data_IF_039725563278
#
_entry.id   IF_039725563278
#
_cell.length_a   1.000
_cell.length_b   1.000
_cell.length_c   1.000
_cell.angle_alpha   90.00
_cell.angle_beta   90.00
_cell.angle_gamma   90.00
#
_symmetry.space_group_name_H-M   'P 1'
#
loop_
_entity.id
_entity.type
_entity.pdbx_description
1 polymer ?
#
# COMPACT_ATOMS: atom_id res chain seq x y z
N UNK A 1 5.53 15.19 29.52
CA UNK A 1 5.10 16.70 29.44
C UNK A 1 3.39 16.83 29.12
N UNK A 2 2.46 17.27 29.66
CA UNK A 2 1.42 17.10 29.56
C UNK A 2 0.31 17.42 28.33
N UNK A 3 -0.64 15.82 28.58
CA UNK A 3 -1.81 17.07 28.74
C UNK A 3 -2.85 15.78 29.65
N UNK A 4 -3.42 15.24 30.38
CA UNK A 4 -4.30 14.44 30.96
C UNK A 4 -5.35 15.62 31.90
N UNK A 5 -6.03 16.58 30.90
CA UNK A 5 -7.10 17.35 31.42
C UNK A 5 -8.44 17.58 30.59
N UNK A 6 -8.85 16.10 29.59
CA UNK A 6 -9.96 16.46 29.36
C UNK A 6 -11.07 15.61 29.72
N UNK A 7 -11.10 14.63 30.96
CA UNK A 7 -11.92 13.47 31.09
C UNK A 7 -12.64 14.45 32.61
N UNK A 8 -12.54 15.16 33.56
CA UNK A 8 -12.78 15.35 34.54
C UNK A 8 -14.49 16.51 34.49
N UNK A 9 -14.28 17.10 33.65
CA UNK A 9 -15.34 18.10 33.28
C UNK A 9 -16.72 17.30 32.58
N UNK A 10 -16.28 16.22 32.19
CA UNK A 10 -17.34 15.79 30.69
C UNK A 10 -17.74 14.67 31.56
N UNK A 11 -17.30 13.75 32.19
CA UNK A 11 -17.65 12.94 33.76
C UNK A 11 -18.19 13.66 34.17
N UNK A 12 -18.17 15.32 34.51
CA UNK A 12 -18.98 15.82 35.95
C UNK A 12 -20.47 16.59 35.47
N UNK A 13 -20.18 16.38 33.93
CA UNK A 13 -21.47 16.82 33.29
C UNK A 13 -22.54 15.56 33.25
N UNK A 14 -21.91 14.61 33.32
CA UNK A 14 -22.78 13.34 33.34
C UNK A 14 -23.47 12.74 34.63
N UNK A 15 -22.77 13.51 35.24
CA UNK A 15 -23.25 13.26 36.86
C UNK A 15 -24.39 14.50 37.45
N UNK A 16 -24.63 15.55 36.38
CA UNK A 16 -25.49 16.83 36.92
C UNK A 16 -26.61 16.42 35.87
N UNK A 17 -26.95 15.36 35.86
CA UNK A 17 -28.21 15.09 35.13
C UNK A 17 -29.10 14.80 36.70
N UNK A 18 -30.23 15.79 37.27
CA UNK A 18 -30.63 15.79 38.30
C UNK A 18 -31.35 14.92 38.41
N UNK A 19 -30.95 14.54 39.81
CA UNK A 19 -31.91 13.19 40.64
C UNK A 19 -32.84 13.90 40.38
N UNK A 20 -34.01 12.46 40.25
CA UNK A 20 -35.48 12.73 40.42
C UNK A 20 -35.75 12.00 41.56
N UNK A 21 -37.18 12.77 42.57
CA UNK A 21 -37.55 11.36 43.90
C UNK A 21 -38.17 10.42 43.22
N UNK A 22 -37.98 9.55 44.89
CA UNK A 22 -37.77 8.25 44.41
C UNK A 22 -39.03 7.62 43.81
N UNK A 23 -40.28 8.08 43.56
CA UNK A 23 -41.39 7.58 43.28
C UNK A 23 -42.28 7.72 41.86
N UNK A 24 -41.55 8.09 40.86
CA UNK A 24 -42.34 8.63 39.76
C UNK A 24 -41.72 8.14 38.52
N UNK A 25 -42.82 6.69 38.15
CA UNK A 25 -42.57 6.34 37.13
C UNK A 25 -41.79 6.52 35.52
N UNK A 26 -41.25 6.05 35.04
CA UNK A 26 -40.57 6.66 33.57
C UNK A 26 -41.84 7.69 32.60
N UNK A 27 -41.41 8.94 32.71
CA UNK A 27 -41.93 9.68 32.22
C UNK A 27 -41.72 9.68 30.45
N UNK A 28 -42.91 9.36 29.76
CA UNK A 28 -43.61 9.38 28.46
C UNK A 28 -42.40 9.78 27.52
N UNK A 29 -42.37 10.96 28.06
CA UNK A 29 -41.46 11.99 26.73
C UNK A 29 -39.93 11.30 26.83
N UNK A 30 -39.06 10.79 28.40
CA UNK A 30 -37.87 10.39 28.39
C UNK A 30 -37.90 9.43 28.00
N UNK A 31 -38.83 8.56 27.74
CA UNK A 31 -38.62 7.17 26.58
C UNK A 31 -38.63 7.48 25.56
N UNK A 32 -39.11 8.53 24.79
CA UNK A 32 -39.67 8.85 23.69
C UNK A 32 -37.89 9.70 23.04
N UNK A 33 -37.74 10.66 23.86
CA UNK A 33 -36.17 11.07 23.53
C UNK A 33 -35.05 10.57 23.78
N UNK A 34 -35.22 9.41 24.63
CA UNK A 34 -33.98 8.20 24.72
C UNK A 34 -34.05 7.16 23.36
N UNK A 35 -35.28 6.99 22.64
CA UNK A 35 -35.49 6.27 21.61
C UNK A 35 -35.12 7.23 20.37
N UNK A 36 -35.40 8.28 19.87
CA UNK A 36 -34.35 9.50 19.36
C UNK A 36 -33.41 9.45 19.21
N UNK A 37 -32.65 9.25 20.27
CA UNK A 37 -30.70 9.47 20.13
C UNK A 37 -30.47 8.15 20.11
N UNK A 38 -31.29 7.45 20.38
CA UNK A 38 -30.65 5.77 20.34
C UNK A 38 -30.52 5.82 18.25
N UNK A 39 -31.72 5.82 18.18
CA UNK A 39 -32.14 5.98 16.65
C UNK A 39 -30.97 6.65 15.64
N UNK A 40 -30.69 7.92 15.88
CA UNK A 40 -29.81 8.90 15.18
C UNK A 40 -28.37 8.12 15.45
N UNK A 41 -28.26 8.07 16.85
CA UNK A 41 -26.97 7.02 17.00
C UNK A 41 -26.56 5.45 16.31
N UNK A 42 -27.59 5.11 15.99
CA UNK A 42 -27.71 3.65 15.54
C UNK A 42 -27.24 4.01 13.78
N UNK A 43 -27.84 4.92 13.17
CA UNK A 43 -28.25 5.36 12.14
C UNK A 43 -27.11 6.07 11.85
N UNK A 44 -26.30 6.97 12.73
CA UNK A 44 -24.57 7.11 12.16
C UNK A 44 -23.47 6.41 12.55
N UNK A 45 -23.74 5.50 13.65
CA UNK A 45 -22.75 4.32 13.12
C UNK A 45 -22.91 3.06 12.02
N UNK A 46 -24.11 3.00 11.74
CA UNK A 46 -23.99 2.03 10.63
C UNK A 46 -23.38 2.90 9.23
N UNK A 47 -23.76 4.13 9.03
CA UNK A 47 -23.27 4.91 8.01
C UNK A 47 -21.74 4.62 7.90
N UNK A 48 -21.12 5.02 9.19
CA UNK A 48 -19.61 4.89 9.63
C UNK A 48 -19.15 4.26 9.37
N UNK A 49 -19.40 2.82 9.75
CA UNK A 49 -18.90 1.80 10.25
C UNK A 49 -18.53 1.31 8.11
N UNK A 50 -19.80 1.48 7.35
CA UNK A 50 -19.65 1.40 5.83
C UNK A 50 -18.72 2.44 5.10
N UNK A 51 -18.59 3.52 5.71
CA UNK A 51 -17.58 4.09 4.87
C UNK A 51 -16.36 3.71 5.28
N UNK A 52 -15.95 3.12 6.90
CA UNK A 52 -14.39 2.94 7.67
C UNK A 52 -14.07 1.56 6.69
N UNK A 53 -15.21 0.67 6.18
CA UNK A 53 -14.71 -0.72 5.57
C UNK A 53 -14.15 -0.36 4.52
N UNK A 54 -15.11 0.34 3.68
CA UNK A 54 -14.51 0.77 2.37
C UNK A 54 -13.62 0.80 2.07
N UNK A 55 -12.78 2.24 3.04
CA UNK A 55 -11.67 2.86 3.11
C UNK A 55 -10.32 1.93 3.40
N UNK A 56 -10.77 1.31 4.61
CA UNK A 56 -9.73 -0.46 4.64
C UNK A 56 -9.77 -0.89 3.73
N UNK A 57 -10.83 -1.28 2.71
CA UNK A 57 -10.36 -2.91 1.36
C UNK A 57 -9.82 -1.62 0.50
N UNK A 58 -9.97 -0.37 0.09
CA UNK A 58 -9.07 0.34 -0.83
C UNK A 58 -7.52 0.33 -0.32
N UNK A 59 -7.32 0.83 0.84
CA UNK A 59 -6.02 0.77 1.44
C UNK A 59 -5.57 -0.58 1.19
N UNK A 60 -5.62 -1.70 1.71
CA UNK A 60 -5.31 -3.08 1.60
C UNK A 60 -4.99 -3.25 0.41
N UNK A 61 -5.94 -2.97 -1.04
CA UNK A 61 -5.83 -3.22 -1.99
C UNK A 61 -4.64 -2.65 -2.70
N UNK A 62 -4.69 -1.68 -2.35
CA UNK A 62 -2.80 -0.67 -2.70
C UNK A 62 -1.96 -1.07 -2.05
N UNK A 63 -2.21 -1.41 -0.71
CA UNK A 63 -0.77 -1.81 0.26
C UNK A 63 -0.61 -3.57 -0.34
N UNK A 64 -1.04 -4.02 -0.65
CA UNK A 64 -0.69 -5.85 -1.77
C UNK A 64 -0.27 -5.21 -2.72
N UNK A 65 -0.91 -4.20 -3.47
CA UNK A 65 0.08 -3.75 -4.45
C UNK A 65 1.32 -3.05 -4.49
N UNK A 66 1.49 -2.62 -3.63
CA UNK A 66 2.96 -2.43 -3.44
C UNK A 66 3.99 -3.34 -2.97
N UNK A 67 3.08 -4.24 -2.26
CA UNK A 67 3.73 -5.21 -1.82
C UNK A 67 4.67 -6.08 -2.68
N UNK A 68 3.69 -6.65 -3.49
CA UNK A 68 4.07 -7.54 -4.77
C UNK A 68 5.08 -7.06 -5.58
N UNK A 69 5.17 -5.52 -5.78
CA UNK A 69 6.52 -4.67 -6.16
C UNK A 69 7.62 -4.79 -5.31
N UNK A 70 7.55 -4.78 -4.09
CA UNK A 70 9.09 -4.64 -3.31
C UNK A 70 9.12 -6.17 -3.17
N UNK A 71 8.21 -7.29 -3.14
CA UNK A 71 8.51 -8.43 -3.34
C UNK A 71 9.44 -8.62 -4.22
N UNK A 72 9.09 -7.90 -5.41
CA UNK A 72 10.05 -8.45 -6.58
C UNK A 72 11.40 -7.75 -7.22
N UNK A 73 11.07 -6.89 -6.56
CA UNK A 73 12.35 -5.89 -6.58
C UNK A 73 13.29 -6.13 -5.52
N UNK A 74 13.37 -7.38 -4.61
CA UNK A 74 14.05 -7.62 -3.46
C UNK A 74 14.45 -9.08 -4.49
N UNK A 75 14.04 -9.51 -5.00
CA UNK A 75 14.71 -10.74 -6.21
C UNK A 75 14.95 -10.30 -6.94
N UNK A 76 14.84 -9.18 -7.62
CA UNK A 76 15.58 -8.02 -8.69
C UNK A 76 16.86 -8.17 -8.15
N UNK A 77 17.27 -7.15 -6.77
CA UNK A 77 18.29 -7.44 -6.12
C UNK A 77 19.46 -8.26 -5.33
N UNK A 78 18.32 -9.27 -5.53
CA UNK A 78 19.14 -10.53 -5.58
C UNK A 78 20.21 -11.19 -6.61
N UNK A 79 19.49 -11.03 -7.53
CA UNK A 79 19.60 -11.49 -8.98
C UNK A 79 21.20 -10.31 -9.59
N UNK A 80 20.63 -9.18 -9.26
CA UNK A 80 22.04 -7.82 -9.21
C UNK A 80 23.36 -8.32 -8.49
N UNK A 81 22.87 -8.44 -7.16
CA UNK A 81 24.22 -9.06 -6.29
C UNK A 81 24.52 -10.77 -6.47
N UNK A 82 24.36 -11.28 -7.20
CA UNK A 82 24.61 -13.00 -7.90
C UNK A 82 25.73 -12.41 -8.81
N UNK A 83 25.61 -11.14 -9.18
CA UNK A 83 26.46 -11.27 -10.68
C UNK A 83 27.51 -10.60 -10.19
N UNK A 84 28.18 -10.30 -8.97
CA UNK A 84 28.88 -9.30 -8.17
C UNK A 84 30.17 -9.87 -8.47
N UNK A 85 30.43 -11.10 -9.21
CA UNK A 85 31.95 -11.70 -9.33
C UNK A 85 32.36 -11.73 -10.52
N UNK A 86 31.75 -10.78 -11.60
CA UNK A 86 32.12 -11.52 -13.15
C UNK A 86 33.19 -9.69 -13.83
N UNK A 87 34.12 -9.42 -13.42
CA UNK A 87 34.37 -8.17 -14.12
C UNK A 87 34.35 -8.37 -15.38
N UNK A 88 34.48 -9.06 -16.11
CA UNK A 88 34.23 -8.52 -17.32
C UNK A 88 33.11 -7.67 -18.18
N UNK A 89 32.10 -7.89 -17.19
CA UNK A 89 30.58 -6.77 -17.74
C UNK A 89 31.15 -5.16 -16.85
N UNK A 90 31.96 -4.65 -16.95
CA UNK A 90 32.77 -3.51 -16.80
C UNK A 90 33.01 -2.84 -17.79
N UNK A 91 32.24 -2.96 -18.58
CA UNK A 91 32.42 -2.36 -20.19
C UNK A 91 31.06 -1.18 -20.61
N UNK A 92 31.30 -0.28 -21.42
CA UNK A 92 30.53 0.99 -22.02
C UNK A 92 29.59 1.00 -22.68
N UNK A 93 29.39 -0.53 -23.28
CA UNK A 93 28.03 -1.34 -23.74
C UNK A 93 27.55 -1.68 -23.43
N UNK A 94 26.04 -1.45 -23.25
CA UNK A 94 24.73 -2.03 -22.82
C UNK A 94 24.58 -2.86 -22.65
N UNK A 95 24.73 -3.72 -23.71
CA UNK A 95 24.34 -4.83 -23.89
C UNK A 95 25.28 -5.92 -23.15
N UNK A 96 26.43 -5.37 -23.00
CA UNK A 96 27.89 -6.39 -22.48
C UNK A 96 28.28 -5.81 -20.78
N UNK A 97 27.51 -5.07 -20.08
CA UNK A 97 27.32 -4.14 -19.16
C UNK A 97 26.88 -5.42 -17.84
N UNK A 98 27.05 -4.58 -16.90
CA UNK A 98 26.83 -5.41 -15.34
C UNK A 98 24.72 -4.98 -15.73
N UNK A 99 24.33 -3.98 -16.42
CA UNK A 99 23.00 -3.78 -16.19
C UNK A 99 22.41 -4.29 -17.46
N UNK A 100 23.05 -4.59 -18.36
CA UNK A 100 22.38 -5.41 -19.96
C UNK A 100 22.25 -6.89 -19.70
N UNK A 101 23.40 -7.21 -18.76
CA UNK A 101 23.23 -9.11 -17.88
C UNK A 101 22.24 -9.01 -17.06
N UNK A 102 21.91 -7.70 -16.04
CA UNK A 102 20.79 -7.96 -15.38
C UNK A 102 19.56 -8.19 -16.33
N UNK A 103 19.22 -7.33 -17.48
CA UNK A 103 17.88 -7.28 -18.49
C UNK A 103 17.71 -8.67 -18.83
N UNK A 104 18.99 -9.04 -19.09
CA UNK A 104 18.44 -11.15 -19.37
C UNK A 104 17.81 -11.77 -18.99
N UNK A 105 18.57 -11.75 -17.31
CA UNK A 105 18.71 -12.49 -16.35
C UNK A 105 16.83 -12.15 -15.46
N UNK A 106 16.55 -11.16 -15.39
CA UNK A 106 14.99 -10.60 -15.11
C UNK A 106 14.10 -10.46 -15.92
N UNK A 107 13.59 -11.85 -16.53
CA UNK A 107 12.38 -11.91 -17.11
C UNK A 107 11.58 -10.77 -17.37
N UNK A 108 10.91 -10.43 -18.59
CA UNK A 108 10.15 -9.41 -18.62
C UNK A 108 8.62 -9.94 -17.97
N UNK A 109 8.30 -9.19 -16.90
CA UNK A 109 6.92 -9.61 -16.26
C UNK A 109 5.74 -8.97 -17.24
N UNK A 110 5.69 -10.04 -18.38
CA UNK A 110 4.53 -9.94 -19.47
C UNK A 110 3.43 -9.76 -18.39
N UNK A 111 2.02 -9.63 -18.37
CA UNK A 111 0.72 -9.93 -18.14
C UNK A 111 0.54 -11.24 -18.28
N UNK A 112 1.02 -12.04 -17.73
CA UNK A 112 0.54 -13.91 -18.09
C UNK A 112 0.38 -14.12 -16.45
N UNK A 113 -0.78 -15.21 -16.55
CA UNK A 113 -1.85 -16.04 -15.95
C UNK A 113 -0.75 -16.53 -14.85
N UNK A 114 0.29 -16.60 -14.33
CA UNK A 114 0.54 -17.71 -13.66
C UNK A 114 0.89 -17.09 -11.63
N UNK A 115 0.17 -15.94 -11.56
CA UNK A 115 -0.10 -16.41 -10.41
C UNK A 115 -1.46 -16.12 -9.62
N UNK A 116 -2.50 -17.23 -9.42
CA UNK A 116 -3.52 -17.98 -9.21
C UNK A 116 -4.31 -16.91 -7.99
N UNK A 117 -3.36 -16.10 -7.58
CA UNK A 117 -4.19 -15.05 -6.45
C UNK A 117 -4.16 -13.35 -7.54
N UNK A 118 -3.85 -13.41 -8.62
CA UNK A 118 -3.43 -12.11 -9.58
C UNK A 118 -4.92 -12.70 -10.50
N UNK A 119 -5.89 -13.44 -10.56
CA UNK A 119 -7.51 -13.48 -11.51
C UNK A 119 -7.74 -11.81 -11.73
N UNK A 120 -7.49 -10.98 -10.97
CA UNK A 120 -8.23 -9.34 -10.50
C UNK A 120 -7.29 -8.83 -11.06
N UNK A 121 -5.69 -8.49 -11.14
CA UNK A 121 -5.18 -8.01 -10.46
C UNK A 121 -3.43 -8.16 -11.95
N UNK A 122 -3.46 -7.70 -12.33
CA UNK A 122 -1.63 -7.58 -13.28
C UNK A 122 -0.77 -6.68 -13.66
N UNK A 123 0.65 -7.04 -12.99
CA UNK A 123 1.88 -6.41 -12.87
C UNK A 123 2.53 -6.69 -13.93
N UNK A 124 3.11 -5.34 -14.21
CA UNK A 124 3.94 -5.38 -15.56
C UNK A 124 5.49 -4.57 -15.36
N UNK A 125 6.63 -5.49 -15.31
CA UNK A 125 7.80 -4.91 -14.45
C UNK A 125 8.01 -4.35 -16.68
N UNK A 126 8.77 -3.26 -17.02
CA UNK A 126 9.83 -2.86 -17.92
C UNK A 126 10.70 -2.83 -17.73
N UNK A 127 12.03 -2.56 -18.51
CA UNK A 127 13.38 -2.98 -18.01
C UNK A 127 13.66 -1.85 -19.19
N UNK A 128 14.21 -0.89 -18.96
CA UNK A 128 15.32 -0.30 -19.80
C UNK A 128 17.09 0.08 -19.35
N UNK A 129 17.65 0.10 -20.45
CA UNK A 129 18.58 0.90 -19.89
C UNK A 129 19.48 1.87 -21.69
N UNK A 130 20.73 2.24 -20.99
CA UNK A 130 20.79 3.34 -22.37
C UNK A 130 22.63 2.95 -22.61
N UNK A 131 23.20 3.14 -23.65
CA UNK A 131 24.49 3.23 -23.75
C UNK A 131 25.63 4.50 -22.71
N UNK A 132 24.64 5.69 -22.47
CA UNK A 132 24.95 6.88 -21.86
C UNK A 132 25.47 6.49 -20.32
N UNK A 133 24.63 5.31 -19.61
CA UNK A 133 25.10 5.11 -18.40
C UNK A 133 24.96 3.42 -18.27
N UNK A 134 25.55 2.81 -18.99
CA UNK A 134 25.68 0.95 -19.22
C UNK A 134 25.27 0.57 -17.76
N UNK A 135 25.64 1.08 -16.41
CA UNK A 135 26.00 0.01 -15.44
C UNK A 135 24.62 0.41 -14.77
N UNK A 136 23.72 1.19 -15.07
CA UNK A 136 22.39 1.34 -14.32
C UNK A 136 21.25 0.48 -15.22
N UNK A 137 19.98 -0.34 -14.33
CA UNK A 137 19.24 -0.69 -14.91
C UNK A 137 17.81 -0.15 -14.41
N UNK A 138 17.37 0.52 -15.34
CA UNK A 138 16.30 1.39 -15.29
C UNK A 138 15.28 0.12 -14.84
N UNK A 139 13.95 0.26 -14.01
CA UNK A 139 12.69 -0.83 -13.51
C UNK A 139 11.39 0.35 -13.68
N UNK A 140 10.67 -0.17 -14.39
CA UNK A 140 9.15 0.65 -14.27
C UNK A 140 8.47 -0.56 -13.79
N UNK A 141 7.35 -0.75 -12.90
CA UNK A 141 6.37 -1.62 -11.93
C UNK A 141 5.36 -0.54 -12.52
N UNK A 142 4.32 -1.25 -12.91
CA UNK A 142 2.83 -1.02 -13.25
C UNK A 142 2.04 -2.15 -12.51
N UNK A 143 1.47 -1.80 -11.39
CA UNK A 143 -0.23 -2.66 -11.18
C UNK A 143 -1.27 -1.96 -11.35
N UNK A 144 -2.21 -3.01 -12.31
CA UNK A 144 -3.89 -2.48 -12.73
C UNK A 144 -4.63 -3.82 -12.62
N UNK A 145 -5.82 -3.28 -13.05
CA UNK A 145 -7.19 -4.36 -12.63
C UNK A 145 -6.94 -4.80 -14.17
N UNK A 146 -7.06 -6.28 -14.02
CA UNK A 146 -6.78 -7.17 -15.18
C UNK A 146 -8.30 -6.96 -16.46
N UNK A 147 -9.51 -6.52 -15.23
CA UNK A 147 -10.55 -6.37 -15.68
C UNK A 147 -10.53 -4.86 -16.85
N UNK A 148 -9.86 -3.81 -16.37
CA UNK A 148 -10.01 -2.73 -16.70
C UNK A 148 -8.64 -1.58 -16.21
N UNK A 149 -8.03 -1.99 -17.20
CA UNK A 149 -6.43 -1.47 -17.76
C UNK A 149 -6.02 -0.01 -17.42
N UNK A 150 -6.98 0.74 -17.05
CA UNK A 150 -7.21 2.59 -16.70
C UNK A 150 -7.23 2.52 -15.66
N UNK A 151 -7.32 1.42 -14.66
CA UNK A 151 -7.28 1.83 -13.40
C UNK A 151 -6.41 1.41 -12.43
N UNK A 152 -5.11 2.15 -12.40
CA UNK A 152 -3.65 1.83 -11.83
C UNK A 152 -4.12 1.99 -10.30
N UNK A 153 -3.11 0.94 -9.90
CA UNK A 153 -3.27 0.46 -8.63
C UNK A 153 -2.31 0.87 -7.69
N UNK A 154 -0.57 0.90 -8.25
CA UNK A 154 0.33 0.88 -7.74
C UNK A 154 1.25 1.61 -8.77
N UNK A 155 2.48 2.10 -9.19
CA UNK A 155 3.24 2.42 -9.83
C UNK A 155 4.68 2.73 -9.15
N UNK A 156 5.90 2.21 -9.76
CA UNK A 156 6.97 2.57 -8.95
C UNK A 156 8.16 2.51 -10.31
N UNK A 157 8.77 3.71 -9.81
CA UNK A 157 10.10 3.78 -10.92
C UNK A 157 11.33 3.49 -9.85
N UNK A 158 12.48 2.73 -10.10
CA UNK A 158 13.18 2.64 -9.28
C UNK A 158 14.53 2.38 -10.39
N UNK A 159 15.76 2.42 -10.05
CA UNK A 159 16.85 2.56 -11.11
C UNK A 159 18.18 1.45 -10.26
N UNK A 160 18.13 0.20 -10.79
CA UNK A 160 19.28 -0.89 -10.05
C UNK A 160 20.80 -0.72 -10.44
N UNK A 161 21.45 -0.49 -9.62
CA UNK A 161 23.09 -1.07 -9.93
C UNK A 161 24.02 -2.16 -9.30
N UNK A 162 24.06 -2.83 -10.19
CA UNK A 162 24.81 -3.91 -9.31
C UNK A 162 25.61 -3.83 -8.12
N UNK A 163 26.14 -3.93 -7.58
CA UNK A 163 27.13 -3.36 -6.02
C UNK A 163 28.37 -3.80 -6.94
N UNK A 164 29.02 -3.90 -7.32
CA UNK A 164 30.22 -4.16 -8.47
C UNK A 164 30.41 -3.53 -9.37
N UNK A 165 29.11 -2.84 -10.55
CA UNK A 165 29.25 -1.73 -11.20
C UNK A 165 29.65 -0.32 -10.34
N UNK A 166 29.73 -0.35 -9.22
CA UNK A 166 30.23 0.45 -8.89
C UNK A 166 32.01 0.56 -8.82
N UNK A 167 32.68 -0.21 -8.96
CA UNK A 167 33.91 -0.92 -9.30
C UNK A 167 34.46 -0.01 -10.52
N UNK A 168 33.68 -0.21 -11.43
CA UNK A 168 34.06 0.46 -12.81
C UNK A 168 34.18 1.58 -13.34
N UNK A 169 34.40 2.33 -12.64
CA UNK A 169 34.48 4.04 -12.58
C UNK A 169 35.93 4.27 -12.84
#
# INVERSE_FOLDING_TARGET
MFNKSMDHKFLLFLCRSRSLPPDSGLSMLEVLVAMMVVFFTMMGALNGLLYATLFQVKAERQAQATYWIQQDLENVKSLAAAQATNTALCTSAFSTSYAGALKTTVDAITPSTSNPLLTRYSMIRTTAGTNTNPQILTISYTVRETSDTTKVLATLYTEVMPPQALSCS
#
